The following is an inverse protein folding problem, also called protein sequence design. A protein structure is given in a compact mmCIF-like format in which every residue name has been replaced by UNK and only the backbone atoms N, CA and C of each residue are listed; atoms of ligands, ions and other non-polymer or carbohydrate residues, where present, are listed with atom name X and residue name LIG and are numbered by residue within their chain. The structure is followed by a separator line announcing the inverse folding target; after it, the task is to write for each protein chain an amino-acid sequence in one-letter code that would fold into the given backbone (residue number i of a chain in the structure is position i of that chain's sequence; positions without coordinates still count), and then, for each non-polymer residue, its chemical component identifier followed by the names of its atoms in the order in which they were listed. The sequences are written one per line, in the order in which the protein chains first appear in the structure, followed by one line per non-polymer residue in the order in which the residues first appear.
data_IF_261038040425
#
_entry.id   IF_261038040425
#
_cell.length_a   1.000
_cell.length_b   1.000
_cell.length_c   1.000
_cell.angle_alpha   90.00
_cell.angle_beta   90.00
_cell.angle_gamma   90.00
#
_symmetry.space_group_name_H-M   'P 1'
#
loop_
_entity.id
_entity.type
_entity.pdbx_description
1 polymer ?
#
# COMPACT_ATOMS: atom_id res chain seq x y z
N UNK A 1 2.14 -34.74 -57.77
CA UNK A 1 2.25 -35.28 -56.35
C UNK A 1 2.20 -33.94 -55.71
N UNK A 2 1.48 -33.00 -55.23
CA UNK A 2 1.17 -31.79 -55.11
C UNK A 2 -0.02 -31.63 -54.18
N UNK A 3 0.39 -31.81 -52.79
CA UNK A 3 -0.81 -32.08 -51.73
C UNK A 3 -0.22 -32.37 -50.25
N UNK A 4 1.13 -31.48 -50.17
CA UNK A 4 1.12 -31.65 -48.59
C UNK A 4 2.01 -30.22 -48.27
N UNK A 5 2.32 -29.37 -49.21
CA UNK A 5 3.11 -28.30 -49.29
C UNK A 5 2.47 -26.89 -48.39
N UNK A 6 0.79 -27.07 -48.27
CA UNK A 6 0.02 -25.79 -47.81
C UNK A 6 -0.59 -25.77 -46.77
N UNK A 7 -0.34 -26.81 -46.02
CA UNK A 7 -0.60 -26.79 -44.62
C UNK A 7 0.10 -25.94 -43.59
N UNK A 8 0.99 -26.65 -44.07
CA UNK A 8 2.35 -26.14 -42.78
C UNK A 8 2.61 -24.40 -42.78
N UNK A 9 2.11 -23.75 -43.80
CA UNK A 9 2.40 -22.54 -44.55
C UNK A 9 1.61 -21.44 -44.06
N UNK A 10 -0.33 -22.10 -43.99
CA UNK A 10 -1.51 -21.61 -43.29
C UNK A 10 -1.08 -21.50 -42.40
N UNK A 11 -0.60 -22.38 -41.56
CA UNK A 11 -0.71 -22.76 -40.06
C UNK A 11 0.23 -21.48 -39.58
N UNK A 12 1.21 -21.53 -40.04
CA UNK A 12 2.03 -20.15 -39.39
C UNK A 12 1.82 -18.82 -39.74
N UNK A 13 0.71 -18.41 -40.82
CA UNK A 13 0.61 -17.30 -40.97
C UNK A 13 -0.61 -17.25 -39.87
N UNK A 14 -1.57 -17.98 -39.48
CA UNK A 14 -2.49 -18.13 -39.24
C UNK A 14 -2.64 -18.34 -37.68
N UNK A 15 -1.12 -18.12 -36.49
CA UNK A 15 -0.86 -18.16 -35.31
C UNK A 15 -0.01 -16.86 -34.77
N UNK A 16 -0.16 -15.88 -36.12
CA UNK A 16 0.65 -14.91 -35.77
C UNK A 16 0.08 -13.45 -35.71
N UNK A 17 -1.43 -13.26 -35.36
CA UNK A 17 -2.24 -12.06 -35.33
C UNK A 17 -3.18 -12.06 -33.90
N UNK A 18 -3.09 -12.85 -33.13
CA UNK A 18 -3.87 -12.14 -31.44
C UNK A 18 -3.08 -12.65 -30.84
N UNK A 19 -2.05 -11.73 -30.43
CA UNK A 19 -1.49 -11.37 -29.24
C UNK A 19 -2.34 -10.68 -28.72
N UNK A 20 -3.89 -10.64 -28.00
CA UNK A 20 -4.74 -10.36 -27.42
C UNK A 20 -3.67 -9.68 -25.92
N UNK A 21 -2.96 -8.47 -26.45
CA UNK A 21 -2.97 -7.72 -25.49
C UNK A 21 -3.85 -7.42 -24.38
N UNK A 22 -4.05 -8.18 -23.11
CA UNK A 22 -5.24 -8.03 -22.32
C UNK A 22 -4.47 -7.18 -21.39
N UNK A 23 -4.50 -5.69 -22.24
CA UNK A 23 -3.98 -4.64 -21.13
C UNK A 23 -4.48 -5.32 -19.74
N UNK A 24 -3.60 -5.69 -19.01
CA UNK A 24 -4.64 -5.69 -17.78
C UNK A 24 -4.06 -4.63 -17.18
N UNK A 25 -5.26 -3.77 -17.16
CA UNK A 25 -5.66 -2.38 -16.85
C UNK A 25 -5.46 -1.84 -15.22
N UNK A 26 -5.28 -2.74 -14.53
CA UNK A 26 -4.78 -3.02 -13.01
C UNK A 26 -6.29 -2.60 -12.73
N UNK A 27 -6.44 -2.80 -11.05
CA UNK A 27 -7.94 -2.96 -9.92
C UNK A 27 -8.80 -1.36 -10.44
N UNK A 28 -8.02 -0.57 -10.66
CA UNK A 28 -8.15 1.39 -10.87
C UNK A 28 -8.66 1.60 -12.04
N UNK A 29 -8.28 1.11 -13.03
CA UNK A 29 -8.22 1.65 -14.32
C UNK A 29 -10.05 1.98 -15.03
N UNK A 30 -10.61 1.74 -14.62
CA UNK A 30 -12.16 1.94 -14.82
C UNK A 30 -12.98 2.39 -13.48
N UNK A 31 -12.31 2.47 -12.73
CA UNK A 31 -13.01 3.24 -11.57
C UNK A 31 -13.06 4.65 -11.69
N UNK A 32 -14.13 5.42 -10.98
CA UNK A 32 -14.05 7.08 -11.06
C UNK A 32 -12.62 7.73 -10.25
N UNK A 33 -12.44 8.87 -9.83
CA UNK A 33 -11.19 9.45 -9.58
C UNK A 33 -11.65 9.17 -7.76
N UNK A 34 -12.86 9.78 -7.57
CA UNK A 34 -13.47 9.66 -6.36
C UNK A 34 -13.42 8.20 -5.63
N UNK A 35 -13.87 7.20 -6.12
CA UNK A 35 -13.65 6.18 -5.72
C UNK A 35 -12.42 5.47 -5.87
N UNK A 36 -11.33 6.02 -6.24
CA UNK A 36 -10.20 5.25 -6.26
C UNK A 36 -9.25 6.29 -4.69
N UNK A 37 -9.75 7.65 -4.62
CA UNK A 37 -9.49 8.19 -3.54
C UNK A 37 -10.28 7.77 -2.48
N UNK A 38 -11.35 7.73 -2.30
CA UNK A 38 -12.39 6.99 -1.30
C UNK A 38 -11.60 5.21 -0.87
N UNK A 39 -10.76 4.55 -1.78
CA UNK A 39 -9.86 3.17 -1.42
C UNK A 39 -9.12 3.44 -0.80
N UNK A 40 -8.39 4.85 -1.30
CA UNK A 40 -6.87 5.33 -0.22
C UNK A 40 -7.00 5.50 0.97
N UNK A 41 -8.49 5.98 0.98
CA UNK A 41 -8.65 6.67 2.73
C UNK A 41 -9.18 5.50 3.16
N UNK A 42 -9.84 4.55 2.89
CA UNK A 42 -9.83 2.88 3.48
C UNK A 42 -8.83 2.26 3.62
N UNK A 43 -8.01 2.14 2.97
CA UNK A 43 -6.75 0.96 3.13
C UNK A 43 -5.84 2.26 4.45
N UNK A 44 -5.74 3.64 4.27
CA UNK A 44 -5.10 4.15 4.77
C UNK A 44 -5.61 3.98 6.38
N UNK A 45 -7.01 3.86 6.62
CA UNK A 45 -7.91 3.72 7.83
C UNK A 45 -7.70 2.17 8.50
N UNK A 46 -7.12 1.36 7.45
CA UNK A 46 -6.90 -0.45 8.34
C UNK A 46 -5.68 -0.30 8.34
N UNK A 47 -4.44 0.02 7.78
CA UNK A 47 -3.36 0.54 8.04
C UNK A 47 -2.80 1.01 9.63
N UNK A 48 -3.73 2.38 9.76
CA UNK A 48 -3.51 2.60 11.65
C UNK A 48 -4.07 1.70 12.10
N UNK A 49 -5.07 1.18 11.84
CA UNK A 49 -5.64 0.20 12.98
C UNK A 49 -5.02 -1.22 13.32
N UNK A 50 -4.26 -0.94 12.16
CA UNK A 50 -3.07 -2.75 12.61
C UNK A 50 -2.07 -1.66 13.34
N UNK A 51 -1.61 -0.70 12.93
CA UNK A 51 -0.40 0.01 13.41
C UNK A 51 -0.65 -0.10 14.86
N UNK A 52 -1.93 0.47 15.34
CA UNK A 52 -2.60 0.38 16.74
C UNK A 52 -2.11 -0.60 17.80
N UNK A 53 -2.66 -1.53 16.70
CA UNK A 53 -2.54 -2.93 17.70
C UNK A 53 -1.22 -3.92 17.87
N UNK A 54 -0.56 -3.34 16.85
CA UNK A 54 0.82 -3.88 16.76
C UNK A 54 1.56 -3.31 17.84
N UNK A 55 1.16 -1.65 17.81
CA UNK A 55 1.85 -0.79 19.14
C UNK A 55 1.58 -1.24 20.29
N UNK A 56 0.11 -1.49 20.60
CA UNK A 56 -0.42 -2.39 21.87
C UNK A 56 0.03 -3.40 22.46
N UNK A 57 0.25 -4.21 21.10
CA UNK A 57 0.71 -5.69 21.25
C UNK A 57 2.00 -5.81 21.92
N UNK A 58 2.76 -4.51 21.17
CA UNK A 58 4.39 -4.61 21.38
C UNK A 58 4.50 -3.98 22.65
N UNK A 59 3.70 -2.75 23.19
CA UNK A 59 3.79 -2.41 24.22
C UNK A 59 3.47 -3.19 25.64
N UNK A 60 2.84 -4.28 25.42
CA UNK A 60 1.92 -5.13 26.29
C UNK A 60 3.09 -6.35 26.87
N UNK A 61 3.87 -6.96 25.49
CA UNK A 61 4.92 -7.85 25.24
C UNK A 61 5.79 -7.33 26.27
N UNK A 62 6.84 -5.96 25.82
CA UNK A 62 7.72 -5.61 26.51
C UNK A 62 7.49 -5.24 28.17
N UNK A 63 6.49 -4.53 28.36
CA UNK A 63 5.95 -4.28 29.53
C UNK A 63 5.94 -5.55 30.63
N UNK A 64 5.32 -6.75 30.19
CA UNK A 64 5.39 -7.90 30.73
C UNK A 64 6.64 -8.69 30.84
N UNK A 65 7.83 -8.40 29.84
CA UNK A 65 9.43 -9.37 29.84
C UNK A 65 9.53 -8.16 31.19
N UNK A 66 9.90 -6.43 31.44
CA UNK A 66 10.56 -5.79 31.75
C UNK A 66 9.60 -5.96 33.50
N UNK A 67 8.60 -6.24 33.89
CA UNK A 67 7.88 -6.78 34.99
C UNK A 67 8.51 -8.09 35.51
N UNK A 68 8.58 -9.37 34.92
CA UNK A 68 9.19 -10.22 35.22
C UNK A 68 10.84 -10.15 35.26
N UNK A 69 11.37 -9.28 34.58
CA UNK A 69 13.15 -9.15 34.61
C UNK A 69 12.79 -8.12 36.10
N UNK A 70 12.35 -7.09 36.40
CA UNK A 70 12.65 -6.99 37.97
C UNK A 70 12.22 -7.77 38.76
N UNK A 71 10.93 -8.28 38.62
CA UNK A 71 10.80 -9.50 39.98
C UNK A 71 11.61 -10.70 39.37
N UNK A 72 12.55 -11.18 38.82
CA UNK A 72 13.57 -11.53 38.91
C UNK A 72 14.42 -11.87 39.70
N UNK A 73 14.74 -10.38 39.32
CA UNK A 73 16.23 -9.54 40.02
C UNK A 73 16.34 -9.10 41.36
N UNK A 74 14.77 -9.12 41.65
CA UNK A 74 14.51 -9.06 43.31
C UNK A 74 14.45 -10.19 43.87
N UNK A 75 13.99 -11.50 43.55
CA UNK A 75 14.23 -12.84 44.22
C UNK A 75 15.75 -13.26 44.26
N UNK A 76 16.76 -12.89 42.91
CA UNK A 76 18.04 -12.97 43.23
C UNK A 76 18.40 -11.97 44.18
N UNK A 77 18.12 -11.04 44.60
CA UNK A 77 18.66 -10.23 45.56
C UNK A 77 19.31 -11.02 46.73
N UNK A 78 20.80 -11.07 46.54
CA UNK A 78 21.56 -12.01 47.91
C UNK A 78 22.13 -13.69 47.42
N UNK A 79 21.56 -13.97 46.07
CA UNK A 79 22.23 -14.84 45.23
C UNK A 79 23.17 -15.06 44.45
N UNK A 80 23.90 -16.03 44.38
CA UNK A 80 25.46 -15.48 43.35
C UNK A 80 25.08 -15.97 41.75
N UNK A 81 23.89 -15.93 41.59
CA UNK A 81 23.50 -16.42 40.19
C UNK A 81 22.27 -15.53 39.66
N UNK A 82 22.73 -15.12 38.63
CA UNK A 82 21.66 -14.11 37.49
C UNK A 82 20.73 -14.52 37.50
N UNK A 83 19.55 -14.97 37.19
CA UNK A 83 18.20 -15.31 36.66
C UNK A 83 18.54 -14.97 35.05
N UNK A 84 18.58 -16.29 34.31
CA UNK A 84 18.55 -16.48 33.24
C UNK A 84 16.81 -15.96 32.84
N UNK A 85 16.84 -15.13 31.61
CA UNK A 85 15.69 -14.54 31.52
C UNK A 85 16.02 -14.49 29.98
N UNK A 86 15.50 -16.06 29.35
CA UNK A 86 15.98 -15.83 27.51
C UNK A 86 14.55 -15.24 27.47
N UNK A 87 14.30 -14.29 26.70
CA UNK A 87 13.58 -13.98 25.55
C UNK A 87 13.25 -15.09 25.05
N UNK A 88 12.03 -15.89 24.94
CA UNK A 88 11.71 -16.83 24.26
C UNK A 88 11.51 -16.09 22.37
N UNK A 89 11.95 -16.15 21.54
CA UNK A 89 11.90 -15.51 20.42
C UNK A 89 11.21 -16.64 19.73
N UNK A 90 10.01 -17.65 20.00
CA UNK A 90 9.08 -18.64 19.33
C UNK A 90 7.67 -17.74 20.54
N UNK A 91 7.84 -16.67 21.55
CA UNK A 91 6.84 -16.09 22.15
C UNK A 91 5.36 -16.18 21.34
N UNK A 92 4.55 -16.72 21.42
CA UNK A 92 3.44 -16.51 20.57
C UNK A 92 3.00 -14.86 20.10
N UNK A 93 3.51 -13.36 21.13
CA UNK A 93 2.84 -12.31 20.74
C UNK A 93 4.13 -11.75 19.87
N UNK A 94 5.58 -12.53 19.76
CA UNK A 94 6.58 -11.99 18.92
C UNK A 94 5.71 -12.70 17.64
N UNK A 95 5.27 -13.97 17.56
CA UNK A 95 5.07 -14.46 16.30
C UNK A 95 3.82 -13.17 15.72
N UNK A 96 2.88 -12.66 16.11
CA UNK A 96 1.80 -11.96 16.07
C UNK A 96 1.89 -10.71 15.80
N UNK A 97 3.73 -10.13 16.41
CA UNK A 97 3.51 -8.90 16.21
C UNK A 97 4.31 -8.79 14.91
N UNK A 98 5.00 -9.75 14.29
CA UNK A 98 5.69 -10.33 13.10
C UNK A 98 5.09 -10.40 11.63
N UNK A 99 3.37 -10.99 12.27
CA UNK A 99 2.79 -11.20 11.29
C UNK A 99 1.66 -9.59 11.05
N UNK A 100 1.46 -9.07 12.17
CA UNK A 100 0.96 -7.61 12.08
C UNK A 100 1.83 -6.43 10.94
N UNK A 101 3.43 -6.98 11.55
CA UNK A 101 4.28 -5.97 10.45
C UNK A 101 4.58 -6.31 9.02
N UNK A 102 3.99 -7.63 8.60
CA UNK A 102 3.75 -8.17 7.37
C UNK A 102 2.76 -7.23 6.28
N UNK A 103 1.25 -7.37 7.73
CA UNK A 103 0.15 -6.35 6.71
C UNK A 103 0.40 -4.94 6.68
N UNK A 104 1.09 -4.47 7.82
CA UNK A 104 1.34 -3.41 7.82
C UNK A 104 2.46 -2.95 6.28
N UNK A 105 3.24 -3.88 5.93
CA UNK A 105 4.26 -3.40 4.28
C UNK A 105 3.24 -3.77 3.35
N UNK A 106 2.34 -4.92 3.87
CA UNK A 106 1.23 -4.70 2.26
C UNK A 106 0.72 -3.28 2.12
N UNK A 107 -0.01 -3.33 3.08
CA UNK A 107 -0.88 -1.78 3.64
C UNK A 107 -0.35 -0.83 2.74
N UNK A 108 0.95 -0.64 3.10
CA UNK A 108 1.92 0.89 2.90
C UNK A 108 2.38 0.85 1.18
N UNK A 109 2.41 -0.68 0.86
CA UNK A 109 2.40 -1.16 -0.31
C UNK A 109 1.61 -0.34 -1.05
N UNK A 110 0.42 -1.03 -0.66
CA UNK A 110 -0.72 -0.86 -1.57
C UNK A 110 -1.49 1.01 -1.89
N UNK A 111 -1.05 1.27 -0.40
CA UNK A 111 -1.42 2.87 -0.19
C UNK A 111 -0.74 3.70 -1.43
N UNK A 112 0.68 3.14 -1.58
CA UNK A 112 1.78 3.82 -2.43
C UNK A 112 0.95 3.57 -3.83
N UNK A 113 0.69 2.36 -4.54
CA UNK A 113 0.25 2.18 -5.16
C UNK A 113 -1.12 3.23 -6.13
N UNK A 114 -1.95 3.25 -5.08
CA UNK A 114 -3.26 3.59 -4.94
C UNK A 114 -2.64 4.90 -5.09
N UNK A 115 -1.86 5.88 -4.29
CA UNK A 115 -1.64 6.87 -4.70
C UNK A 115 -0.95 7.44 -5.93
N UNK A 116 -0.56 6.67 -6.50
CA UNK A 116 0.53 6.67 -7.88
C UNK A 116 -0.97 6.64 -8.92
N UNK A 117 -1.52 5.58 -8.67
CA UNK A 117 -2.60 5.80 -9.77
C UNK A 117 -3.59 7.47 -9.22
N UNK A 118 -3.62 7.92 -8.57
CA UNK A 118 -4.36 9.22 -8.15
C UNK A 118 -3.72 10.37 -8.70
N UNK A 119 -2.52 10.38 -8.27
CA UNK A 119 -1.43 11.40 -9.53
C UNK A 119 -1.70 11.16 -10.77
N UNK A 120 -1.72 9.85 -11.55
CA UNK A 120 -1.84 10.12 -12.99
C UNK A 120 -3.44 10.26 -13.65
N UNK A 121 -4.09 9.79 -12.85
CA UNK A 121 -5.62 9.44 -13.32
C UNK A 121 -5.83 11.33 -13.46
N UNK A 122 -6.02 11.69 -14.77
CA UNK A 122 -7.02 13.04 -14.89
C UNK A 122 -8.46 12.92 -13.98
N UNK A 123 -9.00 14.13 -14.00
CA UNK A 123 -10.19 14.21 -13.20
C UNK A 123 -11.14 14.48 -14.84
N UNK A 124 -12.61 14.02 -14.64
CA UNK A 124 -12.95 14.06 -15.71
C UNK A 124 -14.46 14.70 -15.25
N UNK A 125 -14.51 14.87 -14.13
CA UNK A 125 -15.52 16.42 -13.53
C UNK A 125 -14.59 17.18 -12.23
N UNK A 126 -15.75 18.05 -11.69
CA UNK A 126 -15.54 19.32 -11.16
C UNK A 126 -15.31 18.42 -9.64
N UNK A 127 -16.04 17.68 -9.49
CA UNK A 127 -16.10 17.12 -8.32
C UNK A 127 -14.97 15.75 -7.91
N UNK A 128 -14.49 15.76 -9.31
CA UNK A 128 -13.08 14.55 -8.89
C UNK A 128 -12.11 15.39 -9.27
N UNK A 129 -11.70 16.64 -9.77
CA UNK A 129 -10.88 18.15 -9.85
C UNK A 129 -10.94 18.24 -8.58
N UNK A 130 -11.94 18.96 -7.82
CA UNK A 130 -11.57 19.17 -6.35
C UNK A 130 -11.33 18.04 -5.36
N UNK A 131 -11.67 17.07 -5.71
CA UNK A 131 -11.14 15.74 -4.47
C UNK A 131 -9.43 15.42 -4.97
N UNK A 132 -9.45 15.25 -6.29
CA UNK A 132 -7.66 15.37 -6.45
C UNK A 132 -6.70 16.78 -5.88
N UNK A 133 -7.44 18.19 -5.78
CA UNK A 133 -6.85 18.93 -5.37
C UNK A 133 -6.84 18.53 -3.82
N UNK A 134 -7.78 18.31 -3.11
CA UNK A 134 -7.75 18.19 -1.73
C UNK A 134 -6.79 17.11 -1.21
N UNK A 135 -6.77 16.03 -1.91
CA UNK A 135 -5.69 14.66 -2.12
C UNK A 135 -4.64 15.29 -1.85
N UNK A 136 -3.74 15.99 -2.82
CA UNK A 136 -2.57 16.58 -3.20
C UNK A 136 -2.21 17.47 -2.24
N UNK A 137 -3.66 18.76 -1.36
CA UNK A 137 -2.91 18.95 -0.69
C UNK A 137 -2.57 18.59 0.74
N UNK A 138 -3.31 17.36 1.21
CA UNK A 138 -3.10 16.16 2.19
C UNK A 138 -1.58 15.58 1.82
N UNK A 139 -1.73 15.48 0.83
CA UNK A 139 -0.05 14.39 0.62
C UNK A 139 0.73 15.29 0.97
N UNK A 140 0.75 16.55 0.63
CA UNK A 140 1.87 17.49 1.12
C UNK A 140 2.08 18.38 2.44
N UNK A 141 0.82 17.93 3.13
CA UNK A 141 0.89 18.40 4.59
C UNK A 141 1.99 17.17 5.40
N UNK A 142 1.43 16.28 4.57
CA UNK A 142 2.26 14.56 5.33
C UNK A 142 3.62 14.18 4.46
N UNK A 143 4.39 15.45 3.90
CA UNK A 143 5.35 15.25 3.75
C UNK A 143 5.96 14.90 2.50
N UNK A 144 4.61 14.56 1.69
CA UNK A 144 5.29 14.32 0.06
C UNK A 144 5.53 15.53 -0.75
N UNK A 145 6.89 14.87 -1.09
CA UNK A 145 7.74 15.90 -2.37
C UNK A 145 7.46 15.58 -3.83
N UNK A 146 7.02 16.56 -4.63
CA UNK A 146 6.67 16.73 -5.45
C UNK A 146 7.88 17.13 -6.43
N UNK A 147 7.71 16.88 -8.09
CA UNK A 147 8.67 17.40 -8.73
C UNK A 147 7.80 18.53 -9.27
N UNK A 148 8.20 19.86 -9.04
CA UNK A 148 7.71 21.11 -9.48
C UNK A 148 7.26 21.54 -10.90
N UNK A 149 7.71 20.81 -12.11
CA UNK A 149 6.88 20.54 -13.27
C UNK A 149 5.75 19.58 -13.06
N UNK A 150 5.88 18.65 -12.49
CA UNK A 150 4.95 17.56 -12.22
C UNK A 150 3.55 17.79 -11.04
N UNK A 151 3.83 18.51 -10.20
CA UNK A 151 3.14 19.15 -9.31
C UNK A 151 1.87 20.40 -10.30
N UNK A 152 2.93 20.95 -10.66
CA UNK A 152 2.25 22.17 -11.71
C UNK A 152 1.02 21.44 -12.80
N UNK A 153 2.17 20.30 -13.45
CA UNK A 153 0.63 19.81 -14.84
C UNK A 153 -0.25 18.98 -13.87
N UNK A 154 -0.14 17.91 -12.60
CA UNK A 154 -1.69 18.04 -12.17
C UNK A 154 -2.63 19.31 -11.54
N UNK A 155 -2.17 20.52 -11.29
CA UNK A 155 -2.82 21.30 -10.58
C UNK A 155 -3.16 22.04 -12.09
N UNK A 156 -3.06 22.07 -13.36
CA UNK A 156 -3.37 22.23 -14.80
C UNK A 156 -4.55 21.82 -15.05
N UNK A 157 -4.27 20.55 -15.16
CA UNK A 157 -5.36 19.27 -15.42
C UNK A 157 -6.43 19.40 -14.38
N UNK A 158 -6.58 19.68 -13.02
CA UNK A 158 -7.29 20.01 -12.17
C UNK A 158 -8.34 21.59 -12.57
N UNK A 159 -7.59 22.52 -12.75
CA UNK A 159 -7.73 23.90 -13.21
C UNK A 159 -9.01 24.24 -14.51
N UNK A 160 -7.88 23.22 -15.83
CA UNK A 160 -9.25 22.88 -17.08
C UNK A 160 -10.66 23.11 -16.87
N UNK A 161 -10.58 21.33 -16.10
CA UNK A 161 -11.88 20.82 -15.54
C UNK A 161 -12.86 22.29 -14.76
N UNK A 162 -12.14 22.60 -13.62
CA UNK A 162 -13.20 23.59 -13.16
C UNK A 162 -13.48 24.85 -13.85
N UNK A 163 -12.35 24.87 -14.95
CA UNK A 163 -12.16 26.50 -15.77
C UNK A 163 -13.07 26.79 -17.07
N UNK A 164 -13.39 25.32 -17.38
CA UNK A 164 -14.38 24.78 -18.38
C UNK A 164 -15.89 24.93 -18.23
N UNK A 165 -16.41 25.77 -17.05
CA UNK A 165 -17.71 25.94 -16.72
C UNK A 165 -17.68 27.37 -16.99
N UNK A 166 -17.34 28.19 -18.17
CA UNK A 166 -17.36 29.52 -18.69
C UNK A 166 -18.35 29.59 -19.79
#
# INVERSE_FOLDING_TARGET
MEMVGNITEAMKTAQLDQVVEIEDEGPYAQLPLTEIIARHQFIEHQCDTILAEQEDLSRAYYARIGRAHSEAMKAAEGRTTLPRLFHDPAAPELLEIEELEGEIRIYRFQLQTVQNVIFETEPQTVNEAVAKLKFLSRAMADGVDFEVDYFAYMIEECADIIGMKR
#
